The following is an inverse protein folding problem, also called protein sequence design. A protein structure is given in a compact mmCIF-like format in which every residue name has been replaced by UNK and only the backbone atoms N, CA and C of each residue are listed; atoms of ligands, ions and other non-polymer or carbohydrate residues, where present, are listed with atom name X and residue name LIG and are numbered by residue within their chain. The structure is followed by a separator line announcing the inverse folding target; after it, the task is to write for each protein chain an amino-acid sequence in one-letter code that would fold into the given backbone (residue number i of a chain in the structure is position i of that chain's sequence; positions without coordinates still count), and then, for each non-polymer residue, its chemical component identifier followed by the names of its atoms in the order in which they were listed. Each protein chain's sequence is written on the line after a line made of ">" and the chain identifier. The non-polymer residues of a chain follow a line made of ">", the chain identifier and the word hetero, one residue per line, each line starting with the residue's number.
data_IF_458803484554
#
_entry.id   IF_458803484554
#
_cell.length_a   1.000
_cell.length_b   1.000
_cell.length_c   1.000
_cell.angle_alpha   90.00
_cell.angle_beta   90.00
_cell.angle_gamma   90.00
#
_symmetry.space_group_name_H-M   'P 1'
#
loop_
_entity.id
_entity.type
_entity.pdbx_description
1 polymer ?
#
# COMPACT_ATOMS: atom_id res chain seq x y z
N UNK A 1 -7.55 -1.27 59.35
CA UNK A 1 -6.75 -0.26 59.02
C UNK A 1 -5.73 -1.14 57.57
N UNK A 2 -5.92 -1.01 56.38
CA UNK A 2 -5.48 -1.43 55.33
C UNK A 2 -3.93 -1.30 55.29
N UNK A 3 -3.20 -1.80 54.56
CA UNK A 3 -2.11 -0.95 53.47
C UNK A 3 -1.69 -2.30 52.61
N UNK A 4 -2.60 -2.51 51.87
CA UNK A 4 -2.40 -3.12 50.34
C UNK A 4 -1.33 -2.17 49.70
N UNK A 5 -0.02 -2.69 49.58
CA UNK A 5 0.93 -1.82 48.81
C UNK A 5 0.86 -1.91 47.74
N UNK A 6 0.41 -1.47 46.74
CA UNK A 6 0.39 -1.76 45.10
C UNK A 6 1.40 -2.36 44.64
N UNK A 7 2.30 -3.04 44.08
CA UNK A 7 3.67 -2.92 43.39
C UNK A 7 3.50 -1.82 42.36
N UNK A 8 4.27 -1.09 41.61
CA UNK A 8 4.34 -0.22 40.57
C UNK A 8 3.74 -1.62 39.42
N UNK A 9 2.60 -0.75 38.54
CA UNK A 9 2.84 -1.41 37.22
C UNK A 9 4.18 -1.08 36.37
N UNK A 10 4.84 -1.71 36.39
CA UNK A 10 5.61 -1.61 35.13
C UNK A 10 5.29 -1.22 33.44
N UNK A 11 4.54 -0.25 33.42
CA UNK A 11 4.36 0.36 31.66
C UNK A 11 5.60 -0.13 31.16
N UNK A 12 5.65 -1.65 31.09
CA UNK A 12 6.92 -2.09 29.41
C UNK A 12 5.86 -1.56 28.27
N UNK A 13 6.32 -0.57 28.36
CA UNK A 13 5.81 -0.04 26.80
C UNK A 13 7.11 -0.87 25.70
N UNK A 14 6.19 -2.26 25.45
CA UNK A 14 7.06 -2.79 24.00
C UNK A 14 7.13 -1.71 23.04
N UNK A 15 8.31 -1.57 22.18
CA UNK A 15 8.18 -0.80 21.37
C UNK A 15 7.33 -1.73 20.30
N UNK A 16 6.43 -1.24 19.92
CA UNK A 16 5.61 -1.58 18.98
C UNK A 16 6.91 -2.13 18.06
N UNK A 17 7.34 -2.35 17.50
CA UNK A 17 8.46 -2.06 16.81
C UNK A 17 7.20 -2.86 15.52
N UNK A 18 7.08 -1.75 14.28
CA UNK A 18 6.62 -2.04 13.44
C UNK A 18 7.53 -2.88 12.12
N UNK A 19 7.15 -4.18 12.32
CA UNK A 19 7.83 -5.05 11.71
C UNK A 19 7.58 -5.13 10.31
N UNK A 20 8.36 -5.40 9.28
CA UNK A 20 8.19 -4.87 7.74
C UNK A 20 7.34 -5.89 7.48
N UNK A 21 6.71 -7.23 8.22
CA UNK A 21 5.90 -8.28 7.92
C UNK A 21 4.44 -8.07 7.62
N UNK A 22 3.88 -7.10 8.34
CA UNK A 22 2.60 -6.74 8.40
C UNK A 22 2.12 -5.90 7.39
N UNK A 23 3.14 -4.38 7.06
CA UNK A 23 3.47 -4.01 5.56
C UNK A 23 3.37 -4.86 3.98
N UNK A 24 4.30 -6.16 4.34
CA UNK A 24 4.67 -6.95 3.19
C UNK A 24 3.19 -8.00 2.96
N UNK A 25 2.57 -7.97 3.92
CA UNK A 25 1.33 -8.79 3.72
C UNK A 25 0.40 -7.58 3.29
N UNK A 26 0.44 -6.53 3.65
CA UNK A 26 -0.67 -5.56 3.15
C UNK A 26 -0.16 -5.18 1.56
N UNK A 27 1.15 -5.15 1.25
CA UNK A 27 1.04 -4.80 -0.02
C UNK A 27 1.06 -6.12 -0.91
N UNK A 28 1.22 -7.25 -0.37
CA UNK A 28 0.99 -8.77 -1.16
C UNK A 28 -0.98 -9.05 -1.99
N UNK A 29 -1.50 -7.97 -0.25
CA UNK A 29 -3.04 -8.07 -0.59
C UNK A 29 -3.62 -7.12 -1.78
N UNK A 30 -2.81 -6.26 -1.66
CA UNK A 30 -2.96 -4.49 -2.12
C UNK A 30 -2.45 -4.82 -3.83
N UNK A 31 -1.42 -5.03 -4.27
CA UNK A 31 -0.98 -5.62 -5.31
C UNK A 31 -1.70 -6.13 -6.18
N UNK A 32 -1.96 -5.42 -7.55
CA UNK A 32 -2.50 -6.10 -8.58
C UNK A 32 -1.65 -7.38 -8.91
N UNK A 33 -2.01 -8.47 -10.10
CA UNK A 33 -1.11 -8.98 -10.54
C UNK A 33 -0.92 -8.87 -11.93
N UNK A 34 -0.46 -7.93 -12.44
CA UNK A 34 -0.49 -7.30 -13.60
C UNK A 34 0.46 -8.02 -14.83
N UNK A 35 1.28 -8.78 -13.95
CA UNK A 35 2.75 -9.16 -14.96
C UNK A 35 3.53 -8.38 -14.99
N UNK A 36 5.30 -8.45 -15.68
CA UNK A 36 6.04 -7.18 -15.39
C UNK A 36 5.63 -5.56 -15.64
N UNK A 37 5.97 -4.54 -15.24
CA UNK A 37 5.94 -3.23 -15.57
C UNK A 37 5.51 -2.53 -16.67
N UNK A 38 6.22 -3.27 -17.75
CA UNK A 38 6.38 -3.24 -19.33
C UNK A 38 5.13 -3.33 -19.99
N UNK A 39 4.17 -4.70 -19.24
CA UNK A 39 2.91 -5.03 -19.63
C UNK A 39 1.48 -4.40 -19.13
N UNK A 40 1.96 -3.02 -17.89
CA UNK A 40 0.85 -2.59 -17.28
C UNK A 40 -0.29 -1.91 -18.53
N UNK A 41 0.34 -1.12 -19.38
CA UNK A 41 -0.58 -0.01 -20.20
C UNK A 41 -1.07 -1.22 -20.65
N UNK A 42 -0.98 -2.46 -21.73
CA UNK A 42 -1.75 -3.25 -22.71
C UNK A 42 -2.49 -4.03 -21.50
N UNK A 43 -1.93 -4.25 -20.38
CA UNK A 43 -3.99 -4.59 -19.77
C UNK A 43 -4.43 -3.74 -19.12
N UNK A 44 -4.40 -2.97 -19.21
CA UNK A 44 -5.10 -1.49 -18.27
C UNK A 44 -6.06 -1.30 -19.65
N UNK A 45 -5.63 -1.38 -20.95
CA UNK A 45 -6.36 -1.06 -22.24
C UNK A 45 -7.04 -2.00 -22.35
N UNK A 46 -6.78 -3.73 -22.05
CA UNK A 46 -7.78 -4.90 -22.06
C UNK A 46 -8.74 -4.68 -20.97
N UNK A 47 -8.66 -4.07 -19.62
CA UNK A 47 -9.32 -3.90 -18.74
C UNK A 47 -10.46 -2.98 -19.23
N UNK A 48 -10.16 -1.38 -19.41
CA UNK A 48 -11.21 -0.51 -20.02
C UNK A 48 -12.01 -1.03 -21.42
N UNK A 49 -11.43 -1.86 -22.47
CA UNK A 49 -12.39 -2.44 -23.11
C UNK A 49 -13.39 -3.19 -22.85
N UNK A 50 -12.85 -4.01 -22.02
CA UNK A 50 -14.32 -5.11 -21.50
C UNK A 50 -14.81 -4.35 -20.38
N UNK A 51 -14.62 -3.22 -19.71
CA UNK A 51 -15.97 -2.39 -19.08
C UNK A 51 -16.45 -1.71 -19.72
N UNK A 52 -16.20 -1.49 -21.06
CA UNK A 52 -16.78 -0.58 -21.98
C UNK A 52 -17.69 -1.13 -22.91
N UNK A 53 -17.28 -2.72 -23.56
CA UNK A 53 -18.17 -3.70 -24.43
C UNK A 53 -19.35 -4.02 -23.52
N UNK A 54 -19.33 -3.92 -21.92
CA UNK A 54 -20.69 -4.63 -21.13
C UNK A 54 -21.77 -3.68 -21.35
N UNK A 55 -21.93 -2.81 -21.89
CA UNK A 55 -23.07 -1.63 -22.44
C UNK A 55 -23.79 -1.51 -21.08
N UNK A 56 -23.22 -1.07 -19.52
CA UNK A 56 -23.51 0.09 -18.53
C UNK A 56 -22.96 0.60 -18.94
N UNK A 57 -23.38 1.86 -18.74
CA UNK A 57 -22.71 3.49 -18.45
C UNK A 57 -22.46 4.29 -17.30
N UNK A 58 -22.56 2.83 -16.06
CA UNK A 58 -22.05 3.28 -14.55
C UNK A 58 -20.82 2.55 -14.65
N UNK A 59 -20.34 1.22 -15.60
CA UNK A 59 -19.78 0.41 -15.49
C UNK A 59 -18.13 1.40 -15.61
N UNK A 60 -17.99 1.90 -16.36
CA UNK A 60 -17.03 2.64 -16.64
C UNK A 60 -16.98 4.01 -15.53
N UNK A 61 -17.53 4.31 -15.03
CA UNK A 61 -17.53 5.40 -13.41
C UNK A 61 -16.93 4.65 -12.07
N UNK A 62 -18.01 3.05 -12.19
CA UNK A 62 -17.58 1.90 -11.08
C UNK A 62 -15.71 2.02 -11.16
N UNK A 63 -15.22 1.37 -12.43
CA UNK A 63 -13.83 1.14 -12.59
C UNK A 63 -13.07 2.35 -12.36
N UNK A 64 -13.72 3.65 -13.05
CA UNK A 64 -12.22 4.52 -12.10
C UNK A 64 -12.58 4.86 -11.00
N UNK A 65 -13.64 4.79 -10.58
CA UNK A 65 -13.88 4.91 -9.03
C UNK A 65 -12.99 3.64 -8.23
N UNK A 66 -12.78 2.52 -8.76
CA UNK A 66 -12.02 1.51 -7.78
C UNK A 66 -10.38 1.80 -8.18
N UNK A 67 -9.94 2.35 -9.28
CA UNK A 67 -8.94 3.16 -9.45
C UNK A 67 -8.47 3.75 -8.54
N UNK A 68 -9.18 5.06 -8.58
CA UNK A 68 -9.11 5.99 -7.10
C UNK A 68 -9.00 5.21 -6.08
N UNK A 69 -9.70 4.47 -5.33
CA UNK A 69 -9.46 3.80 -4.02
C UNK A 69 -8.11 3.24 -4.01
N UNK A 70 -7.81 1.70 -5.24
CA UNK A 70 -6.51 1.67 -5.08
C UNK A 70 -5.32 2.61 -5.29
N UNK A 71 -5.49 3.97 -5.89
CA UNK A 71 -4.23 4.63 -5.59
C UNK A 71 -4.57 4.84 -4.14
N UNK A 72 -5.67 5.38 -3.31
CA UNK A 72 -5.78 5.78 -2.22
C UNK A 72 -4.77 4.83 -1.21
N UNK A 73 -5.10 3.88 -1.34
CA UNK A 73 -4.87 2.72 -0.52
C UNK A 73 -3.13 2.13 -0.50
N UNK A 74 -2.54 2.25 -1.74
CA UNK A 74 -1.37 2.09 -2.16
C UNK A 74 -0.42 4.10 -1.54
N UNK A 75 -1.49 5.04 -1.17
CA UNK A 75 -0.83 6.25 -0.62
C UNK A 75 -0.54 5.85 0.97
N UNK A 76 -1.65 5.48 1.39
CA UNK A 76 -1.91 4.83 3.16
C UNK A 76 -0.61 3.84 3.43
N UNK A 77 -0.49 2.96 2.34
CA UNK A 77 0.79 1.64 2.28
C UNK A 77 2.25 2.81 2.24
N UNK A 78 2.43 3.80 1.64
CA UNK A 78 3.49 4.43 1.77
C UNK A 78 4.11 5.19 2.61
N UNK A 79 2.76 5.93 3.58
CA UNK A 79 2.55 6.94 4.45
C UNK A 79 3.03 6.36 5.43
N UNK A 80 2.94 4.55 6.03
CA UNK A 80 3.16 3.61 6.83
C UNK A 80 4.65 3.23 6.42
N UNK A 81 5.07 3.16 5.31
CA UNK A 81 6.80 2.67 4.91
C UNK A 81 7.48 4.18 5.35
N UNK A 82 6.81 5.36 5.11
CA UNK A 82 7.52 6.94 5.47
C UNK A 82 7.72 6.68 6.60
N UNK A 83 6.76 6.09 7.85
CA UNK A 83 6.86 6.29 9.04
C UNK A 83 7.89 5.92 9.71
N UNK A 84 7.92 4.41 9.19
CA UNK A 84 9.09 3.79 9.63
C UNK A 84 10.53 4.05 9.82
N UNK A 85 10.54 4.90 8.40
CA UNK A 85 11.68 5.57 8.12
C UNK A 85 12.53 6.41 9.11
N UNK A 86 11.31 7.48 9.49
CA UNK A 86 11.70 8.19 10.22
C UNK A 86 11.50 8.33 11.53
N UNK A 87 10.93 6.61 12.17
CA UNK A 87 11.00 6.75 13.57
C UNK A 87 12.33 6.61 14.19
N UNK A 88 12.37 6.42 15.18
CA UNK A 88 12.76 5.84 16.06
C UNK A 88 13.09 4.05 16.00
N UNK A 89 12.38 3.59 15.75
CA UNK A 89 12.37 2.12 15.18
C UNK A 89 12.92 1.17 14.16
N UNK A 90 13.52 2.35 13.42
CA UNK A 90 14.90 1.61 12.24
C UNK A 90 16.01 0.58 12.79
N UNK A 91 15.61 0.22 13.84
CA UNK A 91 16.43 -1.48 14.05
C UNK A 91 16.21 -2.49 13.28
N UNK A 92 16.55 -2.02 11.59
CA UNK A 92 15.89 -2.75 10.62
C UNK A 92 17.55 -3.36 10.38
N UNK A 93 17.48 -4.79 10.59
CA UNK A 93 18.99 -5.26 10.36
C UNK A 93 19.41 -5.31 8.36
N UNK A 94 20.99 -4.89 8.34
CA UNK A 94 21.21 -4.51 6.56
C UNK A 94 20.41 -5.69 5.70
N UNK A 95 20.13 -6.48 6.48
CA UNK A 95 19.48 -7.93 5.34
C UNK A 95 18.02 -7.39 5.18
N UNK A 96 17.30 -6.53 6.17
CA UNK A 96 15.44 -5.72 5.86
C UNK A 96 15.96 -4.29 5.00
N UNK A 97 16.84 -3.95 4.83
CA UNK A 97 17.10 -2.46 4.47
C UNK A 97 16.65 -2.62 2.66
N UNK A 98 16.91 -3.44 1.98
CA UNK A 98 16.73 -4.08 0.69
C UNK A 98 15.50 -4.25 0.34
N UNK A 99 14.64 -5.54 1.72
CA UNK A 99 13.15 -5.55 1.18
C UNK A 99 12.58 -4.19 1.76
N UNK A 100 12.65 -3.47 2.24
CA UNK A 100 12.08 -2.24 2.75
C UNK A 100 12.42 -1.46 1.05
N UNK A 101 13.62 -1.14 0.31
CA UNK A 101 12.94 -0.27 -0.66
C UNK A 101 12.59 -0.88 -1.51
N UNK A 102 12.33 -2.39 -2.00
CA UNK A 102 12.01 -2.62 -2.65
C UNK A 102 10.05 -2.63 -2.96
N UNK A 103 9.58 -2.77 -1.42
CA UNK A 103 8.26 -2.42 -0.48
C UNK A 103 8.33 -1.16 -1.21
N UNK A 104 8.76 0.02 -1.31
CA UNK A 104 8.54 1.39 -1.85
C UNK A 104 8.73 1.24 -2.83
N UNK A 105 9.39 0.53 -3.59
CA UNK A 105 9.23 0.47 -5.38
C UNK A 105 7.96 0.22 -6.07
N UNK A 106 7.96 -0.95 -5.44
CA UNK A 106 7.10 -1.78 -5.64
C UNK A 106 5.43 -0.82 -5.86
N UNK A 107 5.19 -0.38 -4.64
CA UNK A 107 3.95 0.68 -4.59
C UNK A 107 3.83 1.93 -5.04
N UNK A 108 5.23 2.49 -4.84
CA UNK A 108 5.41 3.65 -5.42
C UNK A 108 4.64 3.85 -7.07
N UNK A 109 5.63 2.38 -7.74
CA UNK A 109 5.64 2.19 -9.57
C UNK A 109 3.80 2.33 -9.53
N UNK A 110 3.19 1.62 -8.65
CA UNK A 110 2.11 0.62 -9.18
C UNK A 110 1.28 2.60 -9.09
N UNK A 111 0.93 2.53 -7.81
CA UNK A 111 0.56 4.06 -7.56
C UNK A 111 0.36 5.41 -8.90
N UNK A 112 1.85 5.36 -9.09
CA UNK A 112 2.45 6.14 -10.14
C UNK A 112 1.37 5.84 -11.20
N UNK A 113 2.18 4.39 -11.88
CA UNK A 113 1.10 4.05 -13.10
C UNK A 113 -0.72 4.16 -12.80
N UNK A 114 -1.44 4.61 -12.12
CA UNK A 114 -2.48 4.51 -12.07
C UNK A 114 -2.90 6.32 -11.94
N UNK A 115 -2.09 6.82 -11.24
CA UNK A 115 -2.34 8.08 -11.37
C UNK A 115 -1.69 8.78 -12.62
N UNK A 116 -1.01 8.46 -13.10
CA UNK A 116 -0.30 8.69 -15.26
C UNK A 116 -1.64 8.15 -15.43
N UNK A 117 -2.56 7.37 -15.56
CA UNK A 117 -3.57 6.47 -16.39
C UNK A 117 -4.89 7.26 -16.30
N UNK A 118 -4.95 7.94 -14.84
CA UNK A 118 -6.70 8.71 -14.26
C UNK A 118 -6.31 9.84 -15.47
N UNK A 119 -4.99 10.68 -15.42
CA UNK A 119 -4.37 11.92 -15.77
C UNK A 119 -5.03 11.69 -17.56
N UNK A 120 -4.86 10.64 -18.22
CA UNK A 120 -5.10 10.77 -19.78
C UNK A 120 -6.57 10.09 -19.81
N UNK A 121 -7.18 9.92 -18.52
CA UNK A 121 -8.70 9.07 -18.95
C UNK A 121 -9.76 10.90 -18.73
N UNK A 122 -9.20 11.98 -18.39
CA UNK A 122 -9.43 12.96 -18.36
C UNK A 122 -9.47 13.87 -18.97
N UNK A 123 -8.94 13.34 -20.13
CA UNK A 123 -8.18 14.31 -21.55
C UNK A 123 -8.99 13.57 -22.82
#
# INVERSE_FOLDING_TARGET
>A
MSAETLAPIKHTAAPLAETLAPIRCAIELWRVDWQPEDRWPDKLEILKESVQSKSNPAALSRFWAGMRAHIKEGKEILSHLHGISHGAQMEVPSTSLGSFYDMCVNVASEVKFFEMSLLHADT
#
